data_IF_496238061154
#
_entry.id   IF_496238061154
#
_cell.length_a   1.000
_cell.length_b   1.000
_cell.length_c   1.000
_cell.angle_alpha   90.00
_cell.angle_beta   90.00
_cell.angle_gamma   90.00
#
_symmetry.space_group_name_H-M   'P 1'
#
loop_
_entity.id
_entity.type
_entity.pdbx_description
1 polymer ?
#
# COMPACT_ATOMS: atom_id res chain seq x y z
N UNK A 1 -17.34 22.41 -34.66
CA UNK A 1 -16.38 23.22 -33.65
C UNK A 1 -15.48 21.90 -32.99
N UNK A 2 -14.30 22.44 -33.23
CA UNK A 2 -13.26 20.73 -32.68
C UNK A 2 -13.18 21.86 -31.14
N UNK A 3 -13.14 20.82 -30.14
CA UNK A 3 -13.07 20.55 -28.97
C UNK A 3 -11.55 20.27 -28.95
N UNK A 4 -10.59 20.93 -28.62
CA UNK A 4 -9.12 20.59 -28.35
C UNK A 4 -9.57 20.75 -26.58
N UNK A 5 -9.09 19.63 -26.34
CA UNK A 5 -9.15 18.90 -24.83
C UNK A 5 -7.73 19.20 -24.38
N UNK A 6 -7.23 20.45 -23.77
CA UNK A 6 -6.04 20.54 -23.75
C UNK A 6 -5.91 19.97 -21.95
N UNK A 7 -5.14 18.66 -22.04
CA UNK A 7 -4.54 17.75 -21.27
C UNK A 7 -3.56 19.14 -20.88
N UNK A 8 -3.68 19.17 -19.36
CA UNK A 8 -2.93 20.54 -18.34
C UNK A 8 -2.01 19.16 -17.83
N UNK A 9 -1.11 18.90 -18.43
CA UNK A 9 0.04 18.07 -17.38
C UNK A 9 0.55 18.44 -16.65
N UNK A 10 0.00 18.17 -15.05
CA UNK A 10 -0.20 18.18 -13.42
C UNK A 10 1.75 18.46 -13.77
N UNK A 11 1.57 19.26 -12.64
CA UNK A 11 3.17 19.28 -12.37
C UNK A 11 3.54 18.34 -11.74
N UNK A 12 4.83 18.31 -11.95
CA UNK A 12 5.45 16.84 -11.05
C UNK A 12 5.90 17.84 -9.77
N UNK A 13 5.62 16.79 -8.26
CA UNK A 13 5.61 17.26 -6.89
C UNK A 13 7.20 17.03 -6.95
N UNK A 14 7.60 17.88 -6.22
CA UNK A 14 9.11 18.02 -5.16
C UNK A 14 9.45 18.54 -4.20
N UNK A 15 10.27 18.04 -3.83
CA UNK A 15 10.64 18.72 -2.68
C UNK A 15 10.57 20.51 -2.26
N UNK A 16 10.64 21.26 -3.60
CA UNK A 16 10.68 22.73 -3.35
C UNK A 16 8.99 22.99 -3.50
N UNK A 17 8.22 22.61 -4.38
CA UNK A 17 6.95 23.05 -4.88
C UNK A 17 6.01 22.11 -3.68
N UNK A 18 6.43 21.03 -2.86
CA UNK A 18 4.87 20.33 -2.21
C UNK A 18 4.02 21.04 -1.58
N UNK A 19 4.74 21.56 -1.09
CA UNK A 19 4.22 22.65 0.35
C UNK A 19 3.31 23.52 -0.50
N UNK A 20 3.60 24.47 -1.51
CA UNK A 20 2.97 25.38 -2.21
C UNK A 20 1.98 24.53 -2.84
N UNK A 21 1.82 23.31 -3.49
CA UNK A 21 0.83 22.56 -4.15
C UNK A 21 0.29 22.09 -2.71
N UNK A 22 0.21 21.50 -1.55
CA UNK A 22 -0.13 20.80 -0.80
C UNK A 22 0.47 21.51 0.48
N UNK A 23 -0.93 22.44 1.36
CA UNK A 23 -0.12 23.42 2.50
C UNK A 23 -0.47 22.50 3.47
N UNK A 24 -1.05 21.06 3.05
CA UNK A 24 -0.85 20.24 4.58
C UNK A 24 0.22 19.10 4.51
N UNK A 25 1.14 19.08 3.99
CA UNK A 25 2.22 18.10 3.51
C UNK A 25 3.29 19.24 4.63
N UNK A 26 3.31 17.97 5.70
CA UNK A 26 4.69 18.55 6.40
C UNK A 26 5.90 18.30 5.56
N UNK A 27 6.79 19.14 5.52
CA UNK A 27 8.31 18.85 4.98
C UNK A 27 9.64 18.11 5.74
N UNK A 28 8.99 18.45 6.82
CA UNK A 28 9.73 18.07 7.84
C UNK A 28 10.23 16.72 8.22
N UNK A 29 10.31 15.49 7.32
CA UNK A 29 10.32 13.98 7.83
C UNK A 29 11.03 13.93 8.90
N UNK A 30 11.98 14.43 9.28
CA UNK A 30 12.60 14.26 10.31
C UNK A 30 11.89 15.34 11.76
N UNK A 31 11.02 15.98 11.69
CA UNK A 31 10.55 17.06 12.57
C UNK A 31 8.89 16.32 13.06
N UNK A 32 8.20 15.69 12.73
CA UNK A 32 7.11 14.80 12.64
C UNK A 32 7.19 13.97 14.23
N UNK A 33 8.54 13.85 14.66
CA UNK A 33 8.92 13.21 15.54
C UNK A 33 8.60 13.69 17.08
N UNK A 34 8.66 15.19 17.25
CA UNK A 34 8.42 15.92 17.87
C UNK A 34 7.09 16.95 18.22
N UNK A 35 6.28 16.92 17.45
CA UNK A 35 4.88 17.54 17.57
C UNK A 35 3.83 16.80 17.93
N UNK A 36 3.11 16.78 18.97
CA UNK A 36 1.52 15.80 18.71
C UNK A 36 1.47 16.79 17.90
N UNK A 37 -0.21 15.67 17.45
CA UNK A 37 -0.62 16.25 16.14
C UNK A 37 -0.82 17.24 15.88
N UNK A 38 -0.46 18.11 15.71
CA UNK A 38 -1.00 19.77 15.19
C UNK A 38 -1.13 20.29 14.07
N UNK A 39 -1.04 19.39 13.58
CA UNK A 39 -1.83 19.26 12.22
C UNK A 39 -3.33 19.28 12.00
N UNK A 40 -3.99 19.43 10.96
CA UNK A 40 -6.02 19.15 11.45
C UNK A 40 -6.15 17.67 11.69
N UNK A 41 -7.23 17.40 12.40
CA UNK A 41 -7.17 16.06 12.32
C UNK A 41 -8.16 15.52 11.68
N UNK A 42 -7.84 14.34 10.50
CA UNK A 42 -8.53 13.61 9.52
C UNK A 42 -10.00 13.87 9.73
N UNK A 43 -10.77 14.47 10.99
CA UNK A 43 -11.82 14.32 11.20
C UNK A 43 -12.65 15.82 10.86
N UNK A 44 -11.16 17.12 10.54
CA UNK A 44 -11.89 18.15 9.94
C UNK A 44 -11.91 18.01 8.23
N UNK A 45 -12.94 18.38 7.66
CA UNK A 45 -13.46 18.85 6.45
C UNK A 45 -15.02 18.09 6.34
N UNK A 46 -15.61 17.20 6.76
CA UNK A 46 -16.93 16.54 6.67
C UNK A 46 -16.57 14.88 5.74
N UNK A 47 -15.51 15.29 5.11
CA UNK A 47 -15.14 13.93 3.96
C UNK A 47 -15.29 12.24 4.97
N UNK A 48 -15.13 12.45 5.92
CA UNK A 48 -15.04 11.18 7.17
C UNK A 48 -16.88 10.98 7.73
N UNK A 49 -17.74 11.79 7.52
CA UNK A 49 -19.01 11.95 8.25
C UNK A 49 -19.83 9.99 7.05
N UNK A 50 -20.09 9.29 8.26
CA UNK A 50 -21.03 8.22 7.81
C UNK A 50 -19.68 6.85 7.85
N UNK A 51 -18.91 7.57 8.03
CA UNK A 51 -17.31 5.80 8.61
C UNK A 51 -17.11 5.44 9.99
N UNK A 52 -16.99 4.81 9.63
CA UNK A 52 -16.37 3.83 11.16
C UNK A 52 -15.48 4.82 11.67
N UNK A 53 -15.73 4.45 13.39
CA UNK A 53 -15.12 5.45 14.14
C UNK A 53 -13.43 4.71 13.84
N UNK A 54 -13.49 3.61 14.07
CA UNK A 54 -11.80 3.44 14.03
C UNK A 54 -11.19 3.36 12.79
N UNK A 55 -11.72 3.14 11.24
CA UNK A 55 -11.38 3.37 10.31
C UNK A 55 -10.88 5.13 10.12
N UNK A 56 -11.43 5.89 10.48
CA UNK A 56 -11.55 7.32 10.88
C UNK A 56 -10.19 7.26 11.37
N UNK A 57 -10.15 6.89 12.70
CA UNK A 57 -8.97 7.30 13.31
C UNK A 57 -7.59 6.92 12.96
N UNK A 58 -7.70 5.86 12.03
CA UNK A 58 -6.80 5.33 11.62
C UNK A 58 -6.34 6.13 9.94
N UNK A 59 -7.07 7.18 9.87
CA UNK A 59 -6.84 8.21 8.64
C UNK A 59 -6.09 9.59 9.34
N UNK A 60 -5.70 9.24 10.65
CA UNK A 60 -4.67 10.74 10.77
C UNK A 60 -3.36 9.82 10.68
N UNK A 61 -3.59 8.56 10.61
CA UNK A 61 -1.59 8.12 10.17
C UNK A 61 -0.95 9.12 9.31
N UNK A 62 0.47 8.95 9.90
CA UNK A 62 1.09 9.55 9.06
C UNK A 62 2.06 8.84 7.64
N UNK A 63 1.46 9.03 6.44
CA UNK A 63 1.92 8.34 5.03
C UNK A 63 3.07 9.18 5.01
N UNK A 64 4.45 8.59 4.04
CA UNK A 64 5.53 9.14 3.57
C UNK A 64 4.86 9.60 1.89
N UNK A 65 5.20 10.69 1.94
CA UNK A 65 5.05 11.70 0.30
C UNK A 65 6.44 11.85 -0.17
N UNK A 66 5.97 11.17 -1.76
CA UNK A 66 7.13 10.81 -2.64
C UNK A 66 7.02 11.84 -3.49
N UNK A 67 8.85 11.84 -4.30
CA UNK A 67 8.87 12.12 -5.50
C UNK A 67 8.31 11.14 -6.57
N UNK A 68 7.95 10.85 -7.86
CA UNK A 68 7.77 10.27 -9.08
C UNK A 68 8.90 9.01 -8.72
N UNK A 69 10.04 9.32 -8.14
CA UNK A 69 11.81 8.41 -8.19
C UNK A 69 12.24 7.96 -6.49
N UNK A 70 10.68 7.45 -5.90
CA UNK A 70 10.72 7.14 -4.58
C UNK A 70 11.69 8.19 -3.61
N UNK A 71 11.52 9.53 -3.98
CA UNK A 71 12.20 10.01 -2.67
C UNK A 71 11.49 10.71 -1.60
N UNK A 72 11.21 10.35 -0.12
CA UNK A 72 10.83 11.51 0.56
C UNK A 72 10.67 12.66 0.45
N UNK A 73 10.20 13.16 -0.04
CA UNK A 73 9.86 14.47 -0.36
C UNK A 73 9.00 15.76 1.15
N UNK A 74 8.25 14.67 2.08
CA UNK A 74 7.01 14.87 2.83
C UNK A 74 6.43 14.20 3.77
N UNK A 75 5.47 14.45 4.15
CA UNK A 75 4.78 13.44 5.15
C UNK A 75 3.21 13.99 5.10
N UNK A 76 2.30 13.47 5.55
CA UNK A 76 0.79 13.95 5.49
C UNK A 76 0.01 12.72 6.02
N UNK A 77 -1.14 12.90 6.23
CA UNK A 77 -2.11 12.32 6.66
C UNK A 77 -2.87 11.36 5.75
N UNK A 78 -3.33 9.76 5.81
CA UNK A 78 -3.79 9.32 5.08
C UNK A 78 -4.96 9.64 3.98
N UNK A 79 -5.75 10.22 5.09
CA UNK A 79 -6.83 10.95 4.47
C UNK A 79 -5.94 11.82 3.48
N UNK A 80 -5.25 12.84 3.64
CA UNK A 80 -5.32 13.62 2.60
C UNK A 80 -4.31 12.78 1.65
N UNK A 81 -3.53 12.03 1.38
CA UNK A 81 -3.09 10.53 0.77
C UNK A 81 -4.23 10.08 -0.19
N UNK A 82 -4.97 10.08 0.51
CA UNK A 82 -6.56 9.14 -0.85
C UNK A 82 -7.15 9.87 -1.26
N UNK A 83 -7.27 10.93 -0.98
CA UNK A 83 -8.21 12.27 -1.40
C UNK A 83 -8.00 12.10 -2.92
N UNK A 84 -9.24 11.78 -4.01
CA UNK A 84 -8.97 11.73 -5.35
C UNK A 84 -8.28 13.40 -5.93
N UNK A 85 -8.88 14.37 -5.33
CA UNK A 85 -8.41 15.80 -5.34
C UNK A 85 -6.55 16.32 -5.30
N UNK A 86 -6.44 15.38 -4.47
CA UNK A 86 -4.85 15.29 -4.27
C UNK A 86 -4.30 14.41 -5.28
N UNK A 87 -4.82 13.28 -5.38
CA UNK A 87 -4.07 12.60 -6.15
C UNK A 87 -4.02 13.33 -7.39
N UNK A 88 -5.00 13.39 -8.43
CA UNK A 88 -4.92 14.23 -9.81
C UNK A 88 -4.30 15.64 -9.69
N UNK A 89 -3.97 15.95 -8.05
CA UNK A 89 -3.17 16.80 -8.46
C UNK A 89 -0.94 16.48 -8.23
N UNK A 90 -1.16 14.75 -8.66
CA UNK A 90 0.03 14.28 -8.69
C UNK A 90 0.44 13.97 -6.79
N UNK A 91 -0.13 14.06 -5.89
CA UNK A 91 0.15 13.74 -4.27
C UNK A 91 0.20 11.91 -4.38
N UNK A 92 1.44 11.38 -4.01
CA UNK A 92 2.14 10.35 -4.41
C UNK A 92 2.33 9.85 -2.74
N UNK A 93 2.67 8.30 -2.33
CA UNK A 93 2.86 8.19 -1.03
C UNK A 93 3.55 7.08 -1.21
N UNK A 94 4.17 6.46 -0.55
CA UNK A 94 4.98 4.96 -0.41
C UNK A 94 3.71 4.07 0.08
N UNK A 95 3.67 2.79 -0.36
CA UNK A 95 3.42 1.76 0.01
C UNK A 95 4.04 0.37 0.08
N UNK A 96 3.01 -0.45 0.52
CA UNK A 96 3.74 -2.09 0.44
C UNK A 96 2.45 -3.14 0.10
N UNK A 97 3.39 -4.21 -0.42
CA UNK A 97 2.06 -5.43 -1.16
C UNK A 97 2.53 -6.44 -0.13
N UNK A 98 2.19 -7.37 0.48
CA UNK A 98 2.71 -8.45 1.27
C UNK A 98 1.98 -9.59 0.16
N UNK A 99 3.06 -10.28 -0.02
CA UNK A 99 2.56 -11.85 -0.54
C UNK A 99 3.38 -13.05 0.68
N UNK A 100 2.31 -13.27 1.39
CA UNK A 100 2.25 -14.52 1.94
C UNK A 100 2.00 -15.88 1.82
N UNK A 101 3.08 -16.85 1.53
CA UNK A 101 2.59 -18.10 1.46
C UNK A 101 3.13 -19.04 2.29
N UNK A 102 2.34 -19.95 2.61
CA UNK A 102 1.94 -21.28 3.89
C UNK A 102 3.70 -22.16 2.76
N UNK A 103 3.71 -23.64 4.01
CA UNK A 103 4.55 -24.59 3.45
C UNK A 103 4.19 -25.07 2.02
N UNK A 104 2.93 -25.43 2.03
CA UNK A 104 2.59 -25.68 0.82
C UNK A 104 2.48 -24.84 -0.32
N UNK A 105 3.27 -23.91 -0.72
CA UNK A 105 3.04 -22.35 -1.66
C UNK A 105 1.73 -22.38 -2.03
N UNK A 106 1.18 -22.38 -0.92
CA UNK A 106 -0.72 -21.49 -1.30
C UNK A 106 -0.67 -20.18 -0.74
N UNK A 107 -0.90 -18.92 -1.51
CA UNK A 107 -0.97 -17.30 -1.10
C UNK A 107 -1.90 -17.34 -0.29
N UNK A 108 -2.09 -16.98 1.22
CA UNK A 108 -2.99 -15.95 1.79
C UNK A 108 -3.46 -15.07 1.17
N UNK A 109 -4.86 -14.85 0.94
CA UNK A 109 -5.52 -13.63 0.47
C UNK A 109 -6.57 -13.17 1.85
N UNK A 110 -6.92 -12.02 1.74
CA UNK A 110 -7.80 -11.77 2.46
C UNK A 110 -9.28 -10.96 1.66
N UNK A 111 -10.22 -10.65 2.26
CA UNK A 111 -11.29 -9.92 2.13
C UNK A 111 -10.96 -8.97 2.88
N UNK A 112 -11.20 -7.57 2.30
CA UNK A 112 -11.48 -6.19 2.86
C UNK A 112 -12.73 -5.87 3.56
N UNK A 113 -12.82 -5.69 4.76
CA UNK A 113 -13.75 -4.88 5.58
C UNK A 113 -14.35 -4.23 5.07
N UNK A 114 -15.97 -4.38 5.44
CA UNK A 114 -16.92 -3.44 4.78
C UNK A 114 -16.59 -1.65 5.09
N UNK A 115 -16.09 -2.02 6.84
CA UNK A 115 -15.76 -0.49 6.98
C UNK A 115 -14.47 0.21 6.46
N UNK A 116 -14.04 -0.25 5.52
CA UNK A 116 -12.24 0.07 4.88
C UNK A 116 -12.86 1.41 3.91
N UNK A 117 -12.15 2.44 3.92
CA UNK A 117 -12.51 3.37 3.59
C UNK A 117 -12.73 3.64 2.23
N UNK A 118 -11.26 3.11 1.09
CA UNK A 118 -11.13 2.93 0.18
C UNK A 118 -11.10 1.03 -0.34
N UNK A 119 -11.78 0.73 -1.32
CA UNK A 119 -12.40 -0.86 -1.69
C UNK A 119 -12.73 -1.65 -0.49
N UNK A 120 -13.87 -1.06 0.00
CA UNK A 120 -14.31 -2.24 1.00
C UNK A 120 -15.24 -3.59 0.00
N UNK A 121 -15.14 -4.74 0.70
CA UNK A 121 -15.50 -5.70 0.66
C UNK A 121 -14.47 -6.22 -0.30
N UNK A 122 -13.67 -6.07 -0.91
CA UNK A 122 -13.32 -6.82 -2.33
C UNK A 122 -12.19 -8.00 -1.80
N UNK A 123 -11.37 -8.23 -2.18
CA UNK A 123 -10.51 -9.34 -2.27
C UNK A 123 -8.85 -8.95 -2.59
N UNK A 124 -8.07 -9.23 -1.89
CA UNK A 124 -6.75 -8.67 -2.02
C UNK A 124 -5.63 -9.66 -1.78
N UNK A 125 -4.48 -9.20 -2.11
CA UNK A 125 -3.02 -10.03 -1.00
C UNK A 125 -3.21 -9.61 0.10
N UNK A 126 -2.47 -10.68 0.59
CA UNK A 126 -2.56 -10.99 2.01
C UNK A 126 -2.16 -9.76 3.05
N UNK A 127 -1.57 -8.68 2.54
CA UNK A 127 -1.51 -7.24 3.08
C UNK A 127 -1.39 -6.15 2.92
N UNK A 128 -1.46 -4.89 2.77
CA UNK A 128 -1.43 -3.74 1.90
C UNK A 128 -1.61 -2.85 2.67
N UNK A 129 -0.66 -2.06 3.01
CA UNK A 129 -0.78 -0.71 3.75
C UNK A 129 0.26 0.07 3.43
N UNK A 130 0.57 1.27 4.84
CA UNK A 130 2.18 2.10 4.32
C UNK A 130 2.67 2.42 5.30
N UNK A 131 3.99 2.11 5.42
CA UNK A 131 5.17 2.72 6.21
C UNK A 131 5.01 4.14 6.77
N UNK A 132 5.17 4.25 8.06
CA UNK A 132 4.51 5.42 8.35
C UNK A 132 5.58 6.13 8.35
N UNK A 133 5.51 7.56 8.56
CA UNK A 133 7.13 8.31 8.32
C UNK A 133 7.27 8.62 9.93
N UNK A 134 7.64 7.75 10.83
CA UNK A 134 8.02 7.16 12.04
C UNK A 134 9.51 6.63 11.69
N UNK A 135 10.44 6.73 12.91
CA UNK A 135 11.50 5.91 13.31
C UNK A 135 12.08 4.99 12.70
N UNK A 136 12.38 4.26 11.97
CA UNK A 136 12.84 3.08 11.88
C UNK A 136 11.54 2.47 10.34
N UNK A 137 10.76 3.48 9.73
CA UNK A 137 9.83 2.81 8.81
C UNK A 137 9.98 4.18 7.44
N UNK A 138 10.09 5.58 8.16
CA UNK A 138 10.49 5.95 7.07
C UNK A 138 12.03 5.65 6.07
N UNK A 139 12.93 5.69 6.13
CA UNK A 139 14.15 4.97 5.17
C UNK A 139 13.90 5.87 4.42
N UNK A 140 14.92 6.99 3.76
CA UNK A 140 15.16 7.66 2.59
C UNK A 140 16.31 7.00 1.95
N UNK A 141 17.42 6.62 1.88
CA UNK A 141 17.96 5.73 1.08
C UNK A 141 17.09 4.34 1.08
N UNK A 142 17.51 3.47 -0.55
CA UNK A 142 16.93 2.79 -0.58
C UNK A 142 16.85 1.72 0.40
N UNK A 143 18.14 0.74 0.43
CA UNK A 143 17.72 -0.26 1.43
C UNK A 143 17.32 -0.01 2.72
N UNK A 144 17.27 1.58 3.77
CA UNK A 144 16.69 2.09 4.37
C UNK A 144 15.21 2.06 4.16
N UNK A 145 14.83 2.08 3.08
CA UNK A 145 13.51 2.03 2.78
C UNK A 145 13.26 0.96 2.91
N UNK A 146 13.79 -0.05 2.17
CA UNK A 146 12.82 -1.87 2.24
C UNK A 146 13.28 -2.35 3.44
N UNK A 147 14.07 -1.85 4.46
CA UNK A 147 14.00 -2.09 5.88
C UNK A 147 12.98 -1.75 6.83
N UNK A 148 12.50 -0.04 6.59
CA UNK A 148 11.52 0.55 7.10
C UNK A 148 10.30 -0.15 6.46
N UNK A 149 9.98 -0.62 5.05
CA UNK A 149 8.71 -1.61 4.13
C UNK A 149 8.67 -2.46 5.39
N UNK A 150 9.71 -3.57 5.53
CA UNK A 150 9.09 -4.62 6.25
C UNK A 150 9.18 -4.61 7.66
N UNK A 151 9.29 -3.12 8.22
CA UNK A 151 9.16 -3.06 9.64
C UNK A 151 7.19 -2.77 9.56
N UNK A 152 7.01 -1.93 8.70
CA UNK A 152 5.74 -1.80 8.40
C UNK A 152 4.61 -2.59 7.78
N UNK A 153 5.49 -3.67 7.20
CA UNK A 153 4.59 -4.81 6.86
C UNK A 153 4.44 -5.89 7.96
N UNK A 154 5.35 -6.25 8.83
CA UNK A 154 5.46 -7.12 10.44
C UNK A 154 4.37 -6.58 10.90
N UNK A 155 4.20 -4.74 11.22
CA UNK A 155 3.46 -4.35 12.13
C UNK A 155 2.23 -4.41 11.80
N UNK A 156 1.87 -4.15 10.63
CA UNK A 156 0.58 -4.47 9.83
C UNK A 156 0.15 -5.78 9.89
N UNK A 157 0.88 -6.75 9.66
CA UNK A 157 -0.16 -8.36 9.62
C UNK A 157 -0.36 -8.74 11.18
N UNK A 158 0.25 -8.03 11.90
CA UNK A 158 -0.15 -8.21 13.46
C UNK A 158 -1.65 -7.45 13.53
N UNK A 159 -1.52 -6.44 13.02
CA UNK A 159 -2.75 -5.44 13.58
C UNK A 159 -3.84 -6.01 12.59
N UNK A 160 -3.45 -6.24 11.33
CA UNK A 160 -5.22 -6.71 10.64
C UNK A 160 -5.24 -8.45 10.80
N UNK A 161 -4.40 -9.21 10.74
CA UNK A 161 -4.30 -10.48 10.78
C UNK A 161 -3.48 -11.88 11.95
N UNK A 162 -3.55 -10.45 13.05
CA UNK A 162 -2.99 -11.00 14.08
C UNK A 162 -1.84 -11.76 14.28
N UNK A 163 -0.64 -12.07 13.13
CA UNK A 163 0.28 -12.44 12.83
C UNK A 163 1.58 -12.17 13.61
N UNK A 164 1.51 -12.72 15.05
CA UNK A 164 2.69 -11.84 15.22
C UNK A 164 4.46 -12.36 14.90
N UNK A 165 4.85 -11.11 15.40
CA UNK A 165 6.72 -11.18 14.54
C UNK A 165 7.64 -12.24 14.69
N UNK A 166 7.36 -12.96 15.45
CA UNK A 166 7.99 -13.92 15.45
C UNK A 166 7.87 -14.98 14.41
N UNK A 167 6.85 -15.28 13.77
CA UNK A 167 5.86 -15.89 13.04
C UNK A 167 6.77 -15.74 11.88
N UNK A 168 7.04 -13.71 11.45
CA UNK A 168 7.45 -13.27 10.38
C UNK A 168 8.49 -12.02 10.56
N UNK A 169 9.55 -12.95 10.49
CA UNK A 169 11.09 -12.21 11.11
C UNK A 169 11.22 -11.10 10.41
N UNK A 170 11.92 -9.86 10.23
CA UNK A 170 12.38 -9.34 8.95
C UNK A 170 13.05 -9.87 8.10
N UNK A 171 14.33 -10.50 8.11
CA UNK A 171 15.20 -11.28 7.45
C UNK A 171 14.58 -12.06 6.51
N UNK A 172 13.63 -12.46 7.28
CA UNK A 172 12.14 -13.13 6.19
C UNK A 172 11.37 -12.62 4.78
N UNK A 173 11.54 -11.58 4.94
CA UNK A 173 10.48 -10.79 4.13
C UNK A 173 11.73 -10.73 2.60
N UNK A 174 11.47 -11.13 1.69
CA UNK A 174 11.96 -11.30 0.55
C UNK A 174 11.49 -9.81 -0.19
N UNK A 175 12.37 -8.57 -0.61
CA UNK A 175 12.29 -8.07 -1.26
C UNK A 175 12.33 -7.94 -2.69
N UNK A 176 10.67 -8.46 -3.78
CA UNK A 176 11.18 -8.15 -5.23
C UNK A 176 11.45 -7.21 -5.91
N UNK A 177 10.57 -5.57 -5.92
CA UNK A 177 10.49 -4.56 -6.21
C UNK A 177 9.81 -3.67 -6.78
N UNK A 178 9.66 -2.56 -6.96
CA UNK A 178 8.65 -1.39 -6.63
C UNK A 178 7.96 -1.37 -7.84
N UNK A 179 6.56 -0.99 -8.00
CA UNK A 179 5.66 -0.12 -8.87
C UNK A 179 4.63 0.41 -8.57
N UNK A 180 4.77 1.36 -9.68
CA UNK A 180 3.79 2.76 -9.10
C UNK A 180 2.52 2.90 -9.86
N UNK A 181 2.02 2.74 -9.70
CA UNK A 181 0.29 2.66 -9.98
C UNK A 181 -0.57 3.76 -9.48
N UNK A 182 -1.32 4.09 -9.91
CA UNK A 182 -3.07 4.72 -9.55
C UNK A 182 -4.16 4.14 -9.56
N UNK A 183 -4.85 4.18 -8.70
CA UNK A 183 -6.66 3.33 -8.67
C UNK A 183 -7.50 4.58 -8.16
N UNK A 184 -8.74 4.78 -9.07
CA UNK A 184 -9.53 5.13 -8.13
C UNK A 184 -10.48 4.23 -7.57
N UNK A 185 -10.88 4.63 -6.04
CA UNK A 185 -12.27 3.53 -5.32
C UNK A 185 -13.48 4.02 -5.92
N UNK A 186 -13.90 4.95 -5.11
CA UNK A 186 -15.47 5.53 -5.57
C UNK A 186 -15.43 7.10 -5.68
N UNK A 187 -14.57 7.20 -6.68
CA UNK A 187 -14.44 8.98 -7.16
C UNK A 187 -14.24 9.60 -6.07
N UNK A 188 -14.12 9.87 -4.60
CA UNK A 188 -13.86 10.56 -3.67
C UNK A 188 -12.57 10.24 -2.82
N UNK A 189 -12.09 8.61 -3.08
CA UNK A 189 -11.22 8.25 -2.56
C UNK A 189 -10.51 7.67 -3.67
N UNK A 190 -9.10 7.47 -3.93
CA UNK A 190 -8.27 6.71 -4.52
C UNK A 190 -7.19 6.15 -3.97
N UNK A 191 -5.98 5.46 -4.66
CA UNK A 191 -4.79 4.89 -4.76
C UNK A 191 -3.83 5.49 -5.75
N UNK A 192 -2.75 6.54 -5.01
CA UNK A 192 -1.30 6.65 -5.69
C UNK A 192 0.02 6.17 -5.31
N UNK A 193 0.47 5.43 -5.44
CA UNK A 193 1.43 4.67 -4.48
C UNK A 193 2.42 4.28 -5.50
N UNK A 194 3.74 4.43 -4.71
CA UNK A 194 5.33 3.74 -5.29
C UNK A 194 4.78 2.12 -4.67
N UNK A 195 4.58 1.20 -4.82
CA UNK A 195 4.50 0.40 -3.58
C UNK A 195 5.34 -0.67 -3.43
N UNK A 196 5.70 -1.21 -2.84
CA UNK A 196 6.79 -2.03 -2.59
C UNK A 196 6.56 -3.55 -2.04
N UNK A 197 7.02 -4.47 -3.44
CA UNK A 197 6.17 -5.66 -3.19
C UNK A 197 7.63 -6.75 -2.52
N UNK A 198 6.78 -7.46 -1.33
CA UNK A 198 7.56 -8.24 -0.18
C UNK A 198 6.65 -9.49 -0.45
N UNK A 199 7.22 -11.02 -0.27
CA UNK A 199 7.46 -12.14 -0.34
C UNK A 199 8.00 -12.55 0.98
N UNK A 200 7.11 -13.59 1.68
CA UNK A 200 7.28 -14.19 2.57
C UNK A 200 6.94 -15.60 2.49
N UNK A 201 7.70 -16.38 2.90
CA UNK A 201 6.73 -17.63 3.67
C UNK A 201 6.88 -18.04 4.75
N UNK A 202 5.73 -18.45 5.53
CA UNK A 202 5.57 -18.73 7.00
C UNK A 202 4.00 -19.92 6.72
N UNK A 203 4.20 -20.22 7.46
CA UNK A 203 2.92 -21.01 7.87
C UNK A 203 2.49 -20.22 9.35
N UNK A 204 0.92 -19.61 9.44
CA UNK A 204 0.99 -19.05 10.97
C UNK A 204 0.27 -19.11 11.25
N UNK A 205 -0.36 -18.11 12.76
CA UNK A 205 -1.71 -18.38 12.99
C UNK A 205 -2.55 -16.69 12.44
N UNK A 206 -4.00 -17.29 12.61
CA UNK A 206 -4.11 -16.21 11.95
C UNK A 206 -5.30 -15.49 13.29
N UNK A 207 -5.48 -14.84 13.79
CA UNK A 207 -6.19 -13.56 14.76
C UNK A 207 -7.01 -12.52 14.45
N UNK A 208 -7.87 -12.61 13.15
CA UNK A 208 -8.38 -11.66 12.00
C UNK A 208 -8.46 -10.06 12.91
N UNK A 209 -8.73 -9.34 12.54
CA UNK A 209 -9.06 -8.03 12.84
C UNK A 209 -10.54 -7.38 11.99
N UNK A 210 -11.51 -7.55 12.45
CA UNK A 210 -13.11 -7.40 11.89
C UNK A 210 -12.94 -6.16 11.04
N UNK A 211 -12.71 -5.15 12.04
CA UNK A 211 -12.54 -4.03 10.97
C UNK A 211 -11.65 -4.06 10.22
N UNK A 212 -10.66 -4.70 9.89
CA UNK A 212 -9.67 -4.18 8.65
C UNK A 212 -9.79 -5.65 7.34
N UNK A 213 -10.40 -6.65 8.05
CA UNK A 213 -10.64 -8.27 7.42
C UNK A 213 -12.00 -8.97 7.42
N UNK A 214 -12.64 -8.95 6.63
CA UNK A 214 -14.22 -9.35 6.47
C UNK A 214 -13.44 -11.06 6.19
N UNK A 215 -12.63 -11.68 6.00
CA UNK A 215 -12.89 -13.26 4.90
C UNK A 215 -11.14 -13.02 4.94
N UNK A 216 -10.73 -14.26 4.95
CA UNK A 216 -9.17 -15.31 4.78
C UNK A 216 -9.36 -15.99 3.77
N UNK A 217 -8.46 -16.36 2.87
CA UNK A 217 -8.39 -17.76 2.30
C UNK A 217 -6.96 -17.86 1.32
N UNK A 218 -6.50 -19.42 1.93
CA UNK A 218 -5.39 -19.78 0.73
C UNK A 218 -5.63 -20.66 -0.27
N UNK A 219 -4.91 -19.99 -1.22
CA UNK A 219 -5.24 -20.29 -2.45
C UNK A 219 -3.98 -20.58 -3.00
N UNK A 220 -4.01 -21.60 -4.08
CA UNK A 220 -3.33 -22.00 -5.00
C UNK A 220 -3.06 -21.00 -6.28
N UNK A 221 -2.28 -21.16 -7.15
CA UNK A 221 -2.39 -20.19 -8.37
C UNK A 221 -3.27 -20.84 -9.18
N UNK A 222 -3.60 -21.81 -9.25
CA UNK A 222 -4.61 -22.19 -9.98
C UNK A 222 -6.22 -21.95 -9.40
N UNK A 223 -6.46 -22.18 -8.29
CA UNK A 223 -7.62 -21.56 -7.63
C UNK A 223 -8.23 -20.07 -7.66
N UNK A 224 -6.95 -19.09 -7.58
CA UNK A 224 -6.62 -17.97 -7.85
C UNK A 224 -7.86 -17.01 -8.91
N UNK A 225 -6.93 -18.08 -9.90
CA UNK A 225 -7.48 -17.94 -11.32
C UNK A 225 -8.84 -18.03 -11.68
N UNK A 226 -9.38 -19.24 -11.23
CA UNK A 226 -10.56 -19.61 -11.15
C UNK A 226 -11.62 -18.55 -10.31
N UNK A 227 -10.92 -17.98 -9.27
CA UNK A 227 -11.43 -16.84 -8.32
C UNK A 227 -11.66 -15.45 -9.70
N UNK A 228 -10.91 -15.47 -10.37
CA UNK A 228 -10.78 -14.16 -11.37
C UNK A 228 -11.90 -14.17 -12.03
N UNK A 229 -12.46 -15.79 -12.12
CA UNK A 229 -13.51 -15.85 -13.52
C UNK A 229 -15.35 -15.18 -12.83
N UNK A 230 -14.73 -15.95 -11.60
CA UNK A 230 -16.49 -15.25 -10.63
C UNK A 230 -16.77 -14.35 -10.64
N UNK A 231 -18.06 -13.43 -11.37
CA UNK A 231 -18.47 -12.57 -11.28
C UNK A 231 -18.59 -11.74 -10.17
N UNK A 232 -19.12 -12.81 -9.06
CA UNK A 232 -19.45 -12.44 -7.99
C UNK A 232 -18.51 -11.89 -6.71
N UNK A 233 -16.90 -11.82 -7.31
CA UNK A 233 -15.97 -11.89 -6.38
C UNK A 233 -15.12 -10.58 -7.01
N UNK A 234 -15.05 -9.62 -6.42
CA UNK A 234 -14.65 -8.36 -6.31
C UNK A 234 -13.38 -8.26 -6.02
N UNK A 235 -12.04 -7.94 -6.90
CA UNK A 235 -10.56 -7.76 -6.36
C UNK A 235 -10.08 -6.50 -6.66
N UNK A 236 -9.50 -5.98 -5.93
CA UNK A 236 -8.66 -4.79 -5.81
C UNK A 236 -7.56 -4.20 -6.58
N UNK A 237 -7.97 -3.31 -7.30
CA UNK A 237 -7.31 -3.10 -8.73
C UNK A 237 -5.28 -3.45 -8.75
N UNK A 238 -4.88 -2.76 -7.57
CA UNK A 238 -3.64 -3.50 -7.46
C UNK A 238 -3.17 -4.70 -7.66
N UNK A 239 -4.27 -5.72 -7.15
CA UNK A 239 -4.03 -7.02 -6.62
C UNK A 239 -4.24 -7.68 -8.42
N UNK A 240 -5.36 -6.81 -9.04
CA UNK A 240 -5.07 -7.78 -10.24
C UNK A 240 -3.82 -7.42 -11.52
N UNK A 241 -3.89 -6.30 -11.36
CA UNK A 241 -2.85 -5.68 -11.66
C UNK A 241 -1.65 -6.59 -11.78
N UNK A 242 -1.08 -6.74 -10.11
CA UNK A 242 0.23 -7.16 -10.16
C UNK A 242 0.07 -9.33 -10.59
N UNK A 243 -1.11 -9.80 -10.27
CA UNK A 243 -1.43 -10.95 -11.20
C UNK A 243 -0.91 -11.33 -12.74
N UNK A 244 -1.77 -10.11 -13.21
CA UNK A 244 -1.59 -10.30 -14.31
C UNK A 244 0.04 -9.95 -15.25
N UNK A 245 0.51 -8.96 -14.35
CA UNK A 245 1.62 -8.91 -14.97
C UNK A 245 2.75 -9.58 -14.25
N UNK A 246 2.92 -10.24 -13.46
CA UNK A 246 4.00 -10.25 -12.42
C UNK A 246 4.20 -11.66 -11.32
N UNK A 247 2.74 -11.80 -10.95
CA UNK A 247 2.68 -12.26 -9.74
C UNK A 247 2.94 -14.06 -9.91
N UNK A 248 1.80 -14.50 -11.09
CA UNK A 248 1.80 -15.80 -11.64
C UNK A 248 3.51 -16.30 -11.87
N UNK A 249 4.28 -15.51 -12.84
CA UNK A 249 5.61 -15.74 -13.52
C UNK A 249 6.61 -16.05 -11.74
N UNK A 250 6.63 -15.20 -10.94
CA UNK A 250 7.45 -15.31 -9.41
C UNK A 250 6.87 -16.28 -8.69
N UNK A 251 5.38 -16.55 -8.57
CA UNK A 251 5.02 -17.61 -7.89
C UNK A 251 5.10 -19.08 -8.12
N UNK A 252 5.47 -19.34 -9.52
CA UNK A 252 5.79 -20.65 -10.05
C UNK A 252 7.35 -20.70 -10.14
N UNK A 253 7.64 -19.96 -9.81
CA UNK A 253 9.48 -19.85 -9.72
C UNK A 253 9.99 -20.48 -8.09
N UNK A 254 8.92 -19.98 -7.41
CA UNK A 254 9.18 -19.51 -5.89
C UNK A 254 9.33 -20.85 -5.18
N UNK A 255 11.14 -20.61 -4.22
CA UNK A 255 11.30 -21.55 -3.81
C UNK A 255 12.55 -22.20 -4.65
N UNK A 256 12.21 -21.87 -5.98
CA UNK A 256 14.03 -22.37 -6.69
C UNK A 256 14.93 -21.43 -7.39
N UNK A 257 16.29 -21.55 -7.73
CA UNK A 257 16.86 -20.45 -7.65
C UNK A 257 16.72 -19.41 -8.76
N UNK A 258 15.69 -19.63 -9.70
CA UNK A 258 15.49 -18.83 -10.49
C UNK A 258 14.83 -17.69 -9.91
N UNK A 259 14.20 -17.60 -8.84
CA UNK A 259 12.92 -16.83 -7.54
C UNK A 259 14.40 -16.09 -7.31
N UNK A 260 15.25 -16.50 -7.32
CA UNK A 260 16.45 -15.05 -6.74
C UNK A 260 17.16 -14.61 -8.15
N UNK A 261 16.71 -14.58 -8.86
CA UNK A 261 16.70 -13.18 -9.55
C UNK A 261 15.91 -12.10 -9.69
N UNK A 262 14.71 -12.50 -9.01
CA UNK A 262 13.49 -11.36 -9.05
C UNK A 262 14.00 -10.38 -7.37
N UNK A 263 14.66 -11.19 -6.50
CA UNK A 263 15.05 -10.27 -5.30
C UNK A 263 15.57 -9.12 -5.66
N UNK A 264 15.56 -7.99 -4.84
CA UNK A 264 16.59 -6.77 -4.79
C UNK A 264 16.27 -6.14 -6.34
N UNK A 265 15.10 -6.32 -7.08
CA UNK A 265 15.31 -5.24 -8.18
C UNK A 265 14.98 -3.58 -7.84
N UNK A 266 16.08 -3.22 -8.16
CA UNK A 266 15.82 -1.53 -8.30
C UNK A 266 15.11 -0.92 -8.63
N UNK A 267 14.36 -1.90 -10.08
CA UNK A 267 13.79 -0.74 -11.00
C UNK A 267 12.45 -0.54 -10.32
N UNK A 268 12.01 0.51 -10.84
CA UNK A 268 10.50 1.50 -10.61
C UNK A 268 9.67 1.53 -11.81
N UNK A 269 8.66 -0.18 -11.43
CA UNK A 269 8.01 -0.21 -12.63
C UNK A 269 6.47 0.24 -12.66
N UNK A 270 6.42 1.71 -13.93
CA UNK A 270 5.51 1.89 -14.01
C UNK A 270 3.96 1.45 -14.87
N UNK A 271 3.15 1.58 -13.71
CA UNK A 271 2.20 1.03 -14.56
C UNK A 271 0.65 1.88 -13.83
N UNK A 272 0.64 3.39 -15.09
CA UNK A 272 -0.15 3.93 -14.83
C UNK A 272 -1.04 3.94 -15.49
#
# INVERSE_FOLDING_TARGET
>A
MSSTTTTTATQAITAENVTTIFPDVDPGLAQAFSRRQNGPSAREGGELEGYDEEQIRLMDEVCIVLDENDQPIGSASKKTCHLMTNIERGLLHRAFSVFLFDSQKRLLLQQRASEKITFPDMWTNTCCSHPLGIPGETGVEFEAAVQGVRRAAQRKLDHELGIKAEQVPLEKFDFLTRIHYKAPSDGKWAEHEIDYILFIQADVDLNVSPNEVRDTKYVTAEELKQMFKDPALEFTPWFKLICESMLFNWWEKFGTEEFEKFKGDRTLHRML
#
